data_IF_878064403967
#
_entry.id   IF_878064403967
#
_cell.length_a   1.000
_cell.length_b   1.000
_cell.length_c   1.000
_cell.angle_alpha   90.00
_cell.angle_beta   90.00
_cell.angle_gamma   90.00
#
_symmetry.space_group_name_H-M   'P 1'
#
loop_
_entity.id
_entity.type
_entity.pdbx_description
1 polymer ?
#
# COMPACT_ATOMS: atom_id res chain seq x y z
N UNK A 1 -19.36 0.51 46.45
CA UNK A 1 -18.97 -0.51 46.06
C UNK A 1 -18.59 0.21 44.58
N UNK A 2 -16.91 0.37 44.11
CA UNK A 2 -17.15 1.49 42.80
C UNK A 2 -16.99 0.87 41.67
N UNK A 3 -17.59 2.33 40.99
CA UNK A 3 -18.27 2.28 39.17
C UNK A 3 -16.96 2.51 38.63
N UNK A 4 -16.86 1.44 38.13
CA UNK A 4 -15.58 1.03 37.38
C UNK A 4 -15.98 2.11 35.81
N UNK A 5 -15.18 3.54 35.82
CA UNK A 5 -14.93 4.23 35.13
C UNK A 5 -14.63 3.95 33.56
N UNK A 6 -15.25 3.85 32.56
CA UNK A 6 -14.79 2.81 30.98
C UNK A 6 -13.86 3.44 30.33
N UNK A 7 -12.71 3.01 30.06
CA UNK A 7 -11.68 3.79 29.54
C UNK A 7 -11.52 4.09 28.05
N UNK A 8 -12.71 3.73 28.07
CA UNK A 8 -12.67 3.62 26.54
C UNK A 8 -13.77 4.81 25.65
N UNK A 9 -14.16 5.68 26.54
CA UNK A 9 -14.59 7.18 26.37
C UNK A 9 -14.14 7.74 24.93
N UNK A 10 -13.02 8.50 25.60
CA UNK A 10 -11.72 9.08 25.08
C UNK A 10 -11.51 8.90 23.56
N UNK A 11 -11.47 7.78 23.23
CA UNK A 11 -11.36 7.00 21.68
C UNK A 11 -12.01 8.09 20.70
N UNK A 12 -13.20 8.02 20.99
CA UNK A 12 -14.51 8.29 20.28
C UNK A 12 -14.34 10.00 20.19
N UNK A 13 -13.89 10.85 20.23
CA UNK A 13 -14.27 12.55 20.69
C UNK A 13 -12.95 12.66 19.81
N UNK A 14 -11.71 11.91 19.47
CA UNK A 14 -10.29 11.89 18.41
C UNK A 14 -10.72 12.00 17.21
N UNK A 15 -11.78 11.03 16.98
CA UNK A 15 -12.37 10.74 15.61
C UNK A 15 -13.23 11.74 14.36
N UNK A 16 -13.55 12.14 15.68
CA UNK A 16 -14.69 13.63 15.10
C UNK A 16 -13.88 14.37 14.54
N UNK A 17 -12.78 15.23 14.99
CA UNK A 17 -11.66 16.07 14.33
C UNK A 17 -11.26 16.03 13.42
N UNK A 18 -10.59 14.99 13.14
CA UNK A 18 -10.07 14.84 11.63
C UNK A 18 -10.51 14.94 10.12
N UNK A 19 -12.32 14.92 10.35
CA UNK A 19 -13.21 15.10 8.91
C UNK A 19 -13.34 16.29 8.24
N UNK A 20 -12.78 17.22 8.40
CA UNK A 20 -12.83 18.47 7.47
C UNK A 20 -11.35 18.96 6.82
N UNK A 21 -10.78 17.91 6.34
CA UNK A 21 -10.19 18.76 5.00
C UNK A 21 -10.61 18.04 3.86
N UNK A 22 -11.51 19.60 3.25
CA UNK A 22 -11.96 19.09 1.90
C UNK A 22 -10.33 19.12 1.14
N UNK A 23 -10.49 17.25 0.69
CA UNK A 23 -9.70 17.66 -0.49
C UNK A 23 -9.95 17.55 -1.75
N UNK A 24 -9.36 18.77 -2.79
CA UNK A 24 -9.80 18.94 -3.61
C UNK A 24 -10.50 18.14 -4.72
N UNK A 25 -11.24 17.98 -5.07
CA UNK A 25 -11.78 17.12 -6.37
C UNK A 25 -11.45 16.08 -7.62
N UNK A 26 -10.75 15.34 -7.48
CA UNK A 26 -9.93 14.03 -8.48
C UNK A 26 -10.54 14.59 -9.85
N UNK A 27 -8.81 15.32 -10.49
CA UNK A 27 -9.53 14.90 -11.84
C UNK A 27 -9.35 13.88 -12.48
N UNK A 28 -10.17 13.81 -13.43
CA UNK A 28 -10.10 12.78 -14.42
C UNK A 28 -8.89 12.63 -14.54
N UNK A 29 -7.72 11.62 -13.77
CA UNK A 29 -6.72 11.13 -14.56
C UNK A 29 -6.99 10.06 -15.24
N UNK A 30 -6.05 10.38 -16.54
CA UNK A 30 -6.06 9.58 -17.82
C UNK A 30 -6.45 7.79 -16.75
N UNK A 31 -7.07 6.87 -17.85
CA UNK A 31 -6.88 5.66 -17.34
C UNK A 31 -5.92 5.16 -16.80
N UNK A 32 -5.59 5.38 -15.49
CA UNK A 32 -4.72 4.35 -14.59
C UNK A 32 -4.89 2.85 -15.08
N UNK A 33 -4.18 2.11 -15.68
CA UNK A 33 -4.30 1.00 -15.68
C UNK A 33 -4.87 -0.03 -14.22
N UNK A 34 -6.32 -0.28 -14.66
CA UNK A 34 -6.64 -0.89 -13.32
C UNK A 34 -5.59 -1.73 -12.91
N UNK A 35 -5.32 -1.78 -11.24
CA UNK A 35 -4.54 -2.17 -11.08
C UNK A 35 -5.34 -4.03 -10.15
N UNK A 36 -4.71 -5.22 -11.07
CA UNK A 36 -5.05 -6.26 -10.56
C UNK A 36 -4.59 -6.54 -9.14
N UNK A 37 -5.10 -7.43 -8.08
CA UNK A 37 -4.89 -7.94 -6.96
C UNK A 37 -4.24 -9.21 -7.70
N UNK A 38 -2.53 -9.32 -7.50
CA UNK A 38 -2.19 -9.90 -7.36
C UNK A 38 -1.15 -10.15 -6.24
N UNK A 39 -1.57 -11.99 -5.83
CA UNK A 39 -1.19 -12.66 -4.96
C UNK A 39 -0.14 -14.07 -5.32
N UNK A 40 1.58 -13.53 -4.75
CA UNK A 40 2.49 -14.60 -5.01
C UNK A 40 3.39 -15.10 -3.69
N UNK A 41 4.08 -15.95 -3.20
CA UNK A 41 5.00 -16.41 -2.25
C UNK A 41 6.28 -16.33 -2.21
N UNK A 42 6.90 -15.78 -1.92
CA UNK A 42 8.20 -15.39 -1.87
C UNK A 42 8.83 -15.94 -0.91
N UNK A 43 10.41 -16.12 -0.27
CA UNK A 43 11.21 -16.76 0.19
C UNK A 43 10.92 -15.56 1.53
N UNK A 44 11.11 -16.01 2.70
CA UNK A 44 10.71 -15.15 4.32
C UNK A 44 12.07 -13.97 3.92
N UNK A 45 13.88 -14.65 3.81
CA UNK A 45 14.16 -14.09 3.29
C UNK A 45 14.27 -12.88 2.69
N UNK A 46 13.84 -12.94 1.39
CA UNK A 46 13.69 -12.32 0.14
C UNK A 46 12.38 -11.22 0.79
N UNK A 47 11.16 -11.45 1.02
CA UNK A 47 10.09 -10.66 1.53
C UNK A 47 10.92 -9.82 3.00
N UNK A 48 12.14 -9.89 3.83
CA UNK A 48 12.71 -9.16 4.72
C UNK A 48 12.71 -8.08 3.77
N UNK A 49 13.88 -8.50 2.96
CA UNK A 49 14.39 -7.27 2.30
C UNK A 49 13.86 -6.69 1.43
N UNK A 50 13.25 -7.00 0.64
CA UNK A 50 12.25 -6.08 -0.34
C UNK A 50 11.75 -5.22 0.41
N UNK A 51 11.16 -5.68 1.87
CA UNK A 51 10.46 -4.67 2.77
C UNK A 51 10.64 -3.15 3.57
N UNK A 52 12.66 -4.05 3.61
CA UNK A 52 13.57 -2.81 3.85
C UNK A 52 13.94 -2.15 2.83
N UNK A 53 14.49 -2.19 1.97
CA UNK A 53 14.52 -1.51 0.92
C UNK A 53 13.57 -0.92 0.30
N UNK A 54 12.19 -0.93 0.05
CA UNK A 54 10.78 0.19 -0.11
C UNK A 54 10.89 0.97 0.88
N UNK A 55 11.06 0.33 2.30
CA UNK A 55 10.96 1.49 3.50
C UNK A 55 12.09 2.59 3.10
N UNK A 56 12.98 1.98 2.63
CA UNK A 56 14.56 3.08 2.75
C UNK A 56 14.07 4.04 1.59
N UNK A 57 13.19 3.41 0.50
CA UNK A 57 13.10 4.22 -0.51
C UNK A 57 12.03 5.26 -0.72
N UNK A 58 10.75 5.08 0.44
CA UNK A 58 9.42 5.34 0.82
C UNK A 58 8.79 5.26 -0.76
N UNK A 59 8.93 3.74 -1.34
CA UNK A 59 8.13 3.06 -1.90
C UNK A 59 7.26 2.13 -1.33
N UNK A 60 6.18 1.43 -2.74
CA UNK A 60 5.58 0.48 -2.47
C UNK A 60 6.03 -0.75 -2.57
N UNK A 61 6.22 -1.60 -2.05
CA UNK A 61 6.25 -3.43 -2.70
C UNK A 61 5.46 -3.43 -3.70
N UNK A 62 4.90 -3.32 -4.13
CA UNK A 62 4.05 -3.92 -5.45
C UNK A 62 4.61 -3.23 -6.85
N UNK A 63 5.00 -1.90 -6.46
CA UNK A 63 5.57 -1.30 -7.76
C UNK A 63 6.84 -1.55 -8.07
N UNK A 64 7.63 -1.68 -7.11
CA UNK A 64 9.35 -2.81 -7.17
C UNK A 64 9.05 -3.90 -7.82
N UNK A 65 7.93 -4.87 -7.67
CA UNK A 65 7.42 -6.40 -8.13
C UNK A 65 7.05 -6.08 -9.18
N UNK A 66 6.13 -5.25 -9.79
CA UNK A 66 5.96 -5.09 -11.21
C UNK A 66 6.43 -4.55 -11.90
N UNK A 67 7.39 -3.75 -11.40
CA UNK A 67 8.99 -3.27 -11.92
C UNK A 67 9.86 -4.71 -12.42
N UNK A 68 9.94 -5.25 -11.42
CA UNK A 68 11.11 -6.45 -11.68
C UNK A 68 10.48 -7.55 -13.01
N UNK A 69 8.68 -7.40 -12.78
CA UNK A 69 8.63 -8.69 -13.64
C UNK A 69 8.66 -8.05 -14.81
N UNK A 70 8.48 -6.90 -14.95
CA UNK A 70 8.23 -6.20 -16.23
C UNK A 70 9.81 -6.67 -16.93
N UNK A 71 10.96 -6.39 -16.17
CA UNK A 71 11.90 -6.53 -16.88
C UNK A 71 12.55 -7.94 -16.87
N UNK A 72 11.46 -8.81 -16.02
CA UNK A 72 12.25 -10.30 -16.50
C UNK A 72 11.23 -10.38 -17.72
N UNK A 73 10.30 -10.43 -17.94
CA UNK A 73 9.45 -10.17 -18.94
C UNK A 73 9.76 -10.03 -20.38
N UNK A 74 9.96 -8.96 -20.51
CA UNK A 74 10.93 -8.05 -21.61
C UNK A 74 12.35 -9.36 -21.74
N UNK A 75 13.20 -9.31 -21.24
CA UNK A 75 14.56 -10.01 -21.09
C UNK A 75 13.98 -11.90 -21.69
N UNK A 76 13.05 -12.55 -21.55
CA UNK A 76 13.02 -13.81 -21.37
C UNK A 76 11.49 -14.18 -22.09
N UNK A 77 10.92 -12.99 -22.44
CA UNK A 77 9.70 -13.48 -23.07
C UNK A 77 9.67 -12.10 -23.82
N UNK A 78 10.06 -11.81 -24.98
CA UNK A 78 9.94 -10.51 -25.35
C UNK A 78 8.94 -10.07 -26.34
N UNK A 79 8.46 -11.31 -26.46
CA UNK A 79 7.32 -11.93 -28.29
C UNK A 79 5.59 -10.97 -27.23
N UNK A 80 5.61 -11.03 -25.67
CA UNK A 80 4.80 -10.90 -25.16
C UNK A 80 4.48 -9.50 -24.85
N UNK A 81 4.96 -8.69 -25.38
CA UNK A 81 4.73 -7.12 -25.43
C UNK A 81 3.85 -6.88 -26.62
#
# INVERSE_FOLDING_TARGET
>A
MSEKKSRFGVLKDVKAQVQQQEQPAPTPTPQADKQQPFSSTLSGDLKRRLKMATAAEGRKQYLVLEQALEEYLSRHHPELK
#
